data_IF_970086160809
#
_entry.id   IF_970086160809
#
_cell.length_a   1.000
_cell.length_b   1.000
_cell.length_c   1.000
_cell.angle_alpha   90.00
_cell.angle_beta   90.00
_cell.angle_gamma   90.00
#
_symmetry.space_group_name_H-M   'P 1'
#
loop_
_entity.id
_entity.type
_entity.pdbx_description
1 polymer ?
#
# COMPACT_ATOMS: atom_id res chain seq x y z
N UNK A 1 5.44 36.37 8.77
CA UNK A 1 4.87 35.84 9.72
C UNK A 1 5.22 34.31 9.90
N UNK A 2 6.97 34.12 10.67
CA UNK A 2 7.56 33.02 10.84
C UNK A 2 6.45 32.19 11.82
N UNK A 3 5.87 31.28 11.79
CA UNK A 3 5.31 29.90 12.35
C UNK A 3 6.09 29.70 13.51
N UNK A 4 6.04 29.17 14.49
CA UNK A 4 7.24 29.11 15.31
C UNK A 4 6.77 27.32 15.27
N UNK A 5 8.11 26.70 14.53
CA UNK A 5 8.45 25.31 14.22
C UNK A 5 9.36 24.89 15.14
N UNK A 6 9.69 25.29 15.74
CA UNK A 6 10.95 24.84 16.98
C UNK A 6 9.80 23.90 18.33
N UNK A 7 9.27 24.20 18.42
CA UNK A 7 8.17 23.87 20.35
C UNK A 7 7.96 22.90 20.14
N UNK A 8 7.38 21.87 19.05
CA UNK A 8 6.87 20.56 19.11
C UNK A 8 7.24 19.61 18.54
N UNK A 9 8.02 18.49 18.86
CA UNK A 9 8.03 16.71 18.04
C UNK A 9 6.52 16.50 17.92
N UNK A 10 5.92 16.66 16.57
CA UNK A 10 4.89 15.84 16.35
C UNK A 10 5.07 14.59 16.15
N UNK A 11 5.63 13.82 17.07
CA UNK A 11 5.87 12.27 16.45
C UNK A 11 4.90 12.02 17.83
N UNK A 12 4.40 10.70 17.87
CA UNK A 12 4.04 9.91 18.70
C UNK A 12 4.99 9.14 19.89
N UNK A 13 4.14 8.26 20.67
CA UNK A 13 5.14 7.04 21.36
C UNK A 13 5.59 6.07 20.47
N UNK A 14 5.22 5.98 19.16
CA UNK A 14 5.60 4.99 18.28
C UNK A 14 6.70 5.47 17.51
N UNK A 15 7.10 6.79 17.97
CA UNK A 15 7.88 7.53 16.70
C UNK A 15 7.64 7.94 15.63
N UNK A 16 6.15 7.96 15.29
CA UNK A 16 5.65 8.25 13.52
C UNK A 16 5.03 9.72 13.81
N UNK A 17 5.23 10.23 12.35
CA UNK A 17 4.98 11.57 12.20
C UNK A 17 3.61 11.72 12.50
N UNK A 18 2.78 12.55 12.82
CA UNK A 18 1.85 12.98 13.48
C UNK A 18 1.16 14.17 12.23
N UNK A 19 1.30 13.78 10.85
CA UNK A 19 1.07 14.73 9.52
C UNK A 19 -0.45 15.22 10.13
N UNK A 20 -1.09 14.91 10.71
CA UNK A 20 -2.98 15.69 10.66
C UNK A 20 -2.65 16.95 11.58
N UNK A 21 -1.49 16.76 12.51
CA UNK A 21 -0.95 18.25 13.66
C UNK A 21 0.08 18.85 13.31
N UNK A 22 0.74 18.63 12.07
CA UNK A 22 2.17 19.25 11.93
C UNK A 22 1.65 20.39 10.95
N UNK A 23 1.72 21.52 11.44
CA UNK A 23 1.75 22.94 10.71
C UNK A 23 2.61 22.81 9.01
N UNK A 24 1.75 23.47 8.05
CA UNK A 24 2.16 23.25 6.56
C UNK A 24 3.88 23.47 6.41
N UNK A 25 4.25 24.63 7.39
CA UNK A 25 6.25 24.86 6.63
C UNK A 25 6.74 23.48 6.98
N UNK A 26 6.46 23.34 8.63
CA UNK A 26 7.41 21.89 9.22
C UNK A 26 7.08 20.81 7.94
N UNK A 27 5.63 20.25 7.88
CA UNK A 27 5.53 19.63 6.61
C UNK A 27 6.57 19.66 5.63
N UNK A 28 6.32 20.52 4.86
CA UNK A 28 6.96 20.78 3.67
C UNK A 28 8.71 20.50 3.99
N UNK A 29 9.21 21.18 5.04
CA UNK A 29 10.53 21.16 5.44
C UNK A 29 10.86 19.72 5.52
N UNK A 30 9.76 18.33 6.34
CA UNK A 30 9.95 17.44 6.35
C UNK A 30 9.87 16.91 5.47
N UNK A 31 9.25 16.82 4.31
CA UNK A 31 8.43 16.38 3.10
C UNK A 31 9.96 16.56 2.21
N UNK A 32 10.70 17.55 2.16
CA UNK A 32 11.39 18.42 1.27
C UNK A 32 11.31 19.32 -0.32
N UNK A 33 9.63 19.69 0.40
CA UNK A 33 8.90 20.42 -0.83
C UNK A 33 8.90 21.89 -0.60
N UNK A 34 8.35 22.44 -1.57
CA UNK A 34 8.19 23.74 -1.72
C UNK A 34 7.19 24.45 -1.58
N UNK A 35 6.17 25.53 -1.01
CA UNK A 35 4.78 25.93 -1.60
C UNK A 35 4.01 25.64 -3.40
N UNK A 36 6.06 25.93 -4.20
CA UNK A 36 4.89 26.00 -5.47
C UNK A 36 4.93 24.38 -5.78
N UNK A 37 5.45 23.74 -5.09
CA UNK A 37 5.70 21.79 -5.21
C UNK A 37 6.91 20.94 -5.35
N UNK A 38 7.31 20.52 -6.70
CA UNK A 38 8.37 19.55 -6.86
C UNK A 38 8.60 19.72 -8.09
N UNK A 39 9.87 20.08 -8.45
CA UNK A 39 10.19 20.29 -9.75
C UNK A 39 10.12 18.92 -10.48
N UNK A 40 9.44 18.61 -11.71
CA UNK A 40 9.87 17.42 -12.57
C UNK A 40 10.90 16.52 -12.55
N UNK A 41 12.12 17.03 -12.25
CA UNK A 41 13.41 16.22 -12.48
C UNK A 41 13.15 15.46 -10.62
N UNK A 42 12.62 15.99 -9.63
CA UNK A 42 12.84 15.78 -8.53
C UNK A 42 11.41 14.91 -8.17
N UNK A 43 10.83 14.66 -9.06
CA UNK A 43 9.33 14.15 -8.89
C UNK A 43 9.81 12.80 -9.68
N UNK A 44 10.39 13.30 -10.69
CA UNK A 44 10.96 11.37 -11.39
C UNK A 44 11.79 10.69 -10.90
N UNK A 45 12.63 11.24 -9.76
CA UNK A 45 13.75 10.62 -9.33
C UNK A 45 13.11 10.08 -7.99
N UNK A 46 11.80 10.39 -7.59
CA UNK A 46 11.11 10.01 -6.22
C UNK A 46 10.49 8.79 -6.40
N UNK A 47 9.84 9.16 -8.18
CA UNK A 47 8.86 7.77 -8.72
C UNK A 47 9.56 6.70 -8.65
N UNK A 48 10.85 6.98 -9.15
CA UNK A 48 11.76 5.75 -9.37
C UNK A 48 12.44 5.10 -8.43
N UNK A 49 12.43 5.95 -6.96
CA UNK A 49 13.22 5.59 -5.78
C UNK A 49 11.69 4.64 -5.10
N UNK A 50 10.51 5.28 -4.91
CA UNK A 50 9.56 4.86 -4.19
C UNK A 50 8.54 4.26 -5.09
N UNK A 51 8.66 4.11 -6.46
CA UNK A 51 7.60 2.88 -6.91
C UNK A 51 6.06 4.10 -7.39
N UNK A 52 5.25 3.35 -8.25
CA UNK A 52 4.27 4.24 -8.32
C UNK A 52 3.20 3.82 -7.04
N UNK A 53 2.50 5.12 -6.95
CA UNK A 53 1.74 4.92 -5.62
C UNK A 53 0.09 4.43 -6.31
N UNK A 54 0.30 3.31 -6.94
CA UNK A 54 -0.71 1.91 -6.78
C UNK A 54 -0.73 0.92 -5.68
N UNK A 55 -1.79 0.63 -5.45
CA UNK A 55 -1.36 -0.62 -4.75
C UNK A 55 -1.27 -2.00 -5.38
N UNK A 56 -0.69 -2.96 -5.33
CA UNK A 56 -0.63 -4.01 -6.30
C UNK A 56 -1.86 -5.28 -5.92
N UNK A 57 -2.39 -5.15 -7.34
CA UNK A 57 -3.48 -5.40 -7.83
C UNK A 57 -3.38 -7.09 -7.84
N UNK A 58 -4.16 -7.57 -7.42
CA UNK A 58 -4.17 -9.39 -7.18
C UNK A 58 -4.73 -9.53 -8.29
N UNK A 59 -4.37 -9.62 -9.30
CA UNK A 59 -5.28 -11.22 -9.99
C UNK A 59 -5.78 -12.18 -9.96
N UNK A 60 -6.82 -12.40 -9.36
CA UNK A 60 -7.29 -14.01 -8.54
C UNK A 60 -7.43 -14.70 -10.18
N UNK A 61 -6.76 -15.68 -10.53
CA UNK A 61 -7.26 -16.51 -12.11
C UNK A 61 -8.24 -17.08 -11.39
N UNK A 62 -9.46 -16.84 -11.74
CA UNK A 62 -10.89 -17.48 -11.89
C UNK A 62 -10.41 -19.23 -12.02
N UNK A 63 -9.76 -19.69 -12.78
CA UNK A 63 -9.77 -21.04 -13.17
C UNK A 63 -8.72 -21.67 -11.90
N UNK A 64 -7.91 -20.77 -11.72
CA UNK A 64 -7.01 -21.30 -10.75
C UNK A 64 -7.75 -21.78 -9.19
N UNK A 65 -9.01 -20.99 -8.77
CA UNK A 65 -9.57 -21.17 -7.47
C UNK A 65 -10.51 -21.61 -7.95
N UNK A 66 -11.42 -22.49 -9.00
CA UNK A 66 -12.19 -23.58 -9.27
C UNK A 66 -11.25 -24.61 -8.98
N UNK A 67 -10.07 -24.62 -9.39
CA UNK A 67 -8.89 -26.38 -9.79
C UNK A 67 -8.98 -26.38 -8.44
N UNK A 68 -8.82 -25.16 -7.48
CA UNK A 68 -8.38 -25.09 -6.00
C UNK A 68 -9.92 -25.66 -5.33
N UNK A 69 -10.75 -25.56 -5.87
CA UNK A 69 -12.36 -25.55 -5.20
C UNK A 69 -12.14 -27.72 -5.46
N UNK A 70 -11.37 -28.06 -6.13
CA UNK A 70 -11.42 -29.33 -6.63
C UNK A 70 -10.25 -30.17 -5.74
N UNK A 71 -9.63 -29.24 -5.57
CA UNK A 71 -8.73 -30.34 -4.13
C UNK A 71 -9.51 -30.45 -2.86
N UNK A 72 -10.69 -30.39 -2.75
CA UNK A 72 -11.28 -30.66 -1.70
C UNK A 72 -11.25 -32.13 -0.98
N UNK A 73 -11.76 -32.54 0.04
CA UNK A 73 -11.93 -33.91 0.33
C UNK A 73 -13.31 -34.49 -0.55
N UNK A 74 -14.54 -33.22 -0.35
CA UNK A 74 -15.40 -33.67 -0.70
C UNK A 74 -15.79 -33.67 -1.91
N UNK A 75 -15.19 -33.50 -2.86
CA UNK A 75 -14.58 -33.34 -4.35
C UNK A 75 -14.46 -34.81 -4.18
N UNK A 76 -13.44 -34.84 -4.04
CA UNK A 76 -12.90 -36.29 -4.00
C UNK A 76 -13.56 -37.57 -3.55
N UNK A 77 -14.30 -37.57 -2.86
CA UNK A 77 -15.23 -38.74 -2.35
C UNK A 77 -16.26 -38.60 -3.52
N UNK A 78 -16.77 -38.33 -3.79
CA UNK A 78 -18.04 -37.29 -5.02
C UNK A 78 -17.00 -38.15 -6.58
N UNK A 79 -16.10 -37.87 -6.91
CA UNK A 79 -15.61 -38.50 -7.70
C UNK A 79 -15.18 -39.89 -8.33
N UNK A 80 -14.80 -40.32 -6.68
CA UNK A 80 -14.63 -41.73 -6.48
C UNK A 80 -15.92 -42.35 -6.93
N UNK A 81 -16.92 -41.76 -6.01
CA UNK A 81 -18.11 -42.51 -6.23
C UNK A 81 -18.75 -42.66 -7.53
N UNK A 82 -18.06 -41.29 -8.57
CA UNK A 82 -18.94 -41.70 -9.86
C UNK A 82 -18.45 -42.61 -10.92
N UNK A 83 -16.76 -43.05 -10.26
CA UNK A 83 -16.22 -43.84 -10.72
C UNK A 83 -16.43 -45.83 -10.73
N UNK A 84 -16.76 -45.24 -9.19
CA UNK A 84 -17.43 -46.75 -8.87
C UNK A 84 -18.98 -47.09 -9.77
N UNK A 85 -19.52 -46.08 -9.98
CA UNK A 85 -20.78 -46.07 -10.56
C UNK A 85 -20.84 -46.14 -12.07
N UNK A 86 -20.14 -46.59 -12.77
CA UNK A 86 -19.95 -47.28 -13.93
C UNK A 86 -19.32 -48.76 -14.05
#
# INVERSE_FOLDING_TARGET
MTTPNDAKNYVNDAGQIQWGAIPLNAALDKLKATREGLSTAEAEKRLIEHGPNALPKNEVNRLMVFLGFMWNPLSWAMEVAAVLSI
#
